data_IF_127506079571
#
_entry.id   IF_127506079571
#
_cell.length_a   1.000
_cell.length_b   1.000
_cell.length_c   1.000
_cell.angle_alpha   90.00
_cell.angle_beta   90.00
_cell.angle_gamma   90.00
#
_symmetry.space_group_name_H-M   'P 1'
#
loop_
_entity.id
_entity.type
_entity.pdbx_description
1 polymer ?
#
# COMPACT_ATOMS: atom_id res chain seq x y z
N UNK A 1 -13.14 -14.61 -8.87
CA UNK A 1 -13.41 -13.36 -8.42
C UNK A 1 -11.99 -12.77 -7.69
N UNK A 2 -12.08 -11.53 -8.49
CA UNK A 2 -10.77 -10.72 -8.13
C UNK A 2 -11.31 -10.05 -6.83
N UNK A 3 -10.64 -9.92 -5.87
CA UNK A 3 -9.90 -9.63 -4.37
C UNK A 3 -8.59 -8.42 -3.84
N UNK A 4 -8.97 -7.27 -3.99
CA UNK A 4 -8.38 -6.56 -3.71
C UNK A 4 -8.58 -5.84 -2.59
N UNK A 5 -7.43 -5.84 -1.81
CA UNK A 5 -7.00 -5.41 -0.57
C UNK A 5 -6.06 -4.51 -0.56
N UNK A 6 -6.98 -2.88 -0.22
CA UNK A 6 -6.15 -1.76 0.06
C UNK A 6 -4.97 -1.92 1.81
N UNK A 7 -3.87 -1.52 1.63
CA UNK A 7 -3.53 -1.25 2.84
C UNK A 7 -2.66 0.17 3.08
N UNK A 8 -2.45 0.64 3.68
CA UNK A 8 -1.78 1.57 3.63
C UNK A 8 -0.09 1.94 3.89
N UNK A 9 0.04 0.24 4.10
CA UNK A 9 1.51 -0.13 4.29
C UNK A 9 1.68 -1.43 4.59
N UNK A 10 2.30 -2.32 3.28
CA UNK A 10 1.97 -3.90 3.43
C UNK A 10 3.65 -3.95 3.74
N UNK A 11 4.77 -3.65 4.07
CA UNK A 11 6.02 -3.22 4.49
C UNK A 11 6.73 -3.67 5.56
N UNK A 12 4.88 -3.51 6.50
CA UNK A 12 5.58 -3.25 8.24
C UNK A 12 5.34 -4.98 8.83
N UNK A 13 5.52 -4.53 10.41
CA UNK A 13 5.30 -6.33 11.03
C UNK A 13 4.06 -6.12 11.81
N UNK A 14 2.90 -5.13 11.55
CA UNK A 14 2.02 -4.68 12.64
C UNK A 14 0.73 -5.99 12.47
N UNK A 15 -0.10 -6.36 13.26
CA UNK A 15 -1.18 -6.80 13.06
C UNK A 15 -2.19 -6.89 12.27
N UNK A 16 -2.56 -5.98 11.65
CA UNK A 16 -3.41 -5.90 10.43
C UNK A 16 -2.53 -6.13 9.64
N UNK A 17 -1.66 -6.03 8.92
CA UNK A 17 -0.46 -6.16 7.51
C UNK A 17 -0.50 -7.98 8.31
N UNK A 18 -0.18 -9.18 9.54
CA UNK A 18 -0.20 -10.45 9.18
C UNK A 18 -1.62 -10.74 9.30
N UNK A 19 -2.22 -10.40 9.83
CA UNK A 19 -4.10 -10.67 9.78
C UNK A 19 -4.58 -10.45 8.19
N UNK A 20 -4.30 -9.27 7.43
CA UNK A 20 -4.86 -9.30 5.91
C UNK A 20 -3.99 -10.45 5.16
N UNK A 21 -2.45 -10.74 5.36
CA UNK A 21 -1.51 -11.21 4.27
C UNK A 21 -2.03 -13.04 4.93
N UNK A 22 -2.40 -13.11 6.38
CA UNK A 22 -3.26 -14.71 6.12
C UNK A 22 -4.61 -15.14 5.37
N UNK A 23 -5.34 -13.97 5.67
CA UNK A 23 -6.69 -13.74 4.60
C UNK A 23 -6.88 -13.84 3.07
N UNK A 24 -5.64 -12.78 2.91
CA UNK A 24 -5.24 -12.50 0.90
C UNK A 24 -5.01 -14.43 0.57
N UNK A 25 -3.52 -14.62 1.26
CA UNK A 25 -3.44 -16.29 0.95
C UNK A 25 -4.59 -17.17 1.07
N UNK A 26 -5.65 -17.10 1.89
CA UNK A 26 -6.70 -18.15 2.22
C UNK A 26 -7.68 -18.32 1.11
N UNK A 27 -8.07 -16.67 1.00
CA UNK A 27 -8.93 -16.52 -0.19
C UNK A 27 -7.89 -16.79 -1.58
N UNK A 28 -6.55 -16.78 -1.74
CA UNK A 28 -6.10 -17.08 -3.45
C UNK A 28 -6.36 -18.23 -3.79
N UNK A 29 -6.61 -19.61 -2.69
CA UNK A 29 -6.87 -20.74 -2.87
C UNK A 29 -7.79 -20.79 -4.01
N UNK A 30 -8.70 -20.02 -4.07
CA UNK A 30 -10.29 -20.12 -4.89
C UNK A 30 -10.56 -18.54 -5.64
N UNK A 31 -9.48 -17.68 -5.32
CA UNK A 31 -9.43 -16.59 -6.05
C UNK A 31 -8.74 -15.73 -6.29
N UNK A 32 -8.87 -14.77 -7.09
CA UNK A 32 -7.56 -14.12 -7.78
C UNK A 32 -7.68 -13.01 -6.79
N UNK A 33 -6.01 -12.48 -6.04
CA UNK A 33 -6.45 -11.75 -4.81
C UNK A 33 -5.07 -10.90 -5.14
N UNK A 34 -5.02 -9.66 -4.73
CA UNK A 34 -4.11 -8.54 -4.28
C UNK A 34 -4.26 -8.35 -3.66
N UNK A 35 -3.05 -7.28 -3.27
CA UNK A 35 -2.78 -6.58 -1.96
C UNK A 35 -2.19 -5.22 -2.45
N UNK A 36 -2.85 -4.32 -2.42
CA UNK A 36 -2.41 -2.64 -2.60
C UNK A 36 -1.56 -2.22 -1.67
N UNK A 37 -0.23 -1.81 -1.67
CA UNK A 37 0.32 -1.06 0.02
C UNK A 37 -0.29 0.51 -1.04
N UNK A 38 -0.44 1.11 -0.17
CA UNK A 38 -0.70 3.02 -0.65
C UNK A 38 1.03 3.37 -0.73
N UNK A 39 1.56 3.18 0.45
CA UNK A 39 3.15 3.04 0.37
C UNK A 39 4.21 2.38 0.28
N UNK A 40 4.80 2.20 -0.52
CA UNK A 40 6.49 1.47 -0.18
C UNK A 40 7.62 2.45 0.30
N UNK A 41 8.10 1.98 1.26
CA UNK A 41 9.00 2.06 2.03
C UNK A 41 10.32 1.24 2.04
N UNK A 42 10.06 0.33 1.30
CA UNK A 42 11.36 -0.91 1.39
C UNK A 42 11.40 -1.77 -0.02
N UNK A 43 12.50 -2.69 -0.18
CA UNK A 43 12.45 -3.39 -1.39
C UNK A 43 11.32 -4.23 -1.48
N UNK A 44 11.31 -5.02 -0.08
CA UNK A 44 10.35 -6.83 -0.32
C UNK A 44 9.77 -6.25 1.47
N UNK A 45 8.71 -6.88 1.40
CA UNK A 45 7.69 -7.02 2.88
C UNK A 45 8.89 -8.10 4.12
N UNK A 46 8.45 -7.37 5.04
CA UNK A 46 9.37 -8.17 6.63
C UNK A 46 8.57 -9.45 6.82
N UNK A 47 7.79 -9.49 6.57
CA UNK A 47 7.00 -10.85 6.55
C UNK A 47 6.76 -11.81 5.31
N UNK A 48 7.45 -11.24 4.07
CA UNK A 48 7.31 -11.89 3.00
C UNK A 48 6.17 -11.28 2.21
N UNK A 49 5.59 -11.39 0.81
CA UNK A 49 4.34 -11.83 0.45
C UNK A 49 3.86 -12.61 0.54
N UNK A 50 2.32 -12.91 1.01
CA UNK A 50 1.44 -14.30 0.68
C UNK A 50 1.82 -14.65 -0.75
N UNK A 51 1.95 -15.94 -0.39
CA UNK A 51 2.04 -17.13 -1.68
C UNK A 51 0.88 -16.87 -2.15
N UNK A 52 0.93 -16.76 -3.65
CA UNK A 52 -0.44 -16.72 -4.57
C UNK A 52 -1.08 -15.34 -4.53
N UNK A 53 -0.52 -13.83 -3.95
CA UNK A 53 -1.01 -13.28 -4.18
C UNK A 53 -0.05 -12.02 -4.61
N UNK A 54 -0.60 -11.32 -5.52
CA UNK A 54 0.08 -10.69 -5.88
C UNK A 54 0.00 -9.13 -5.13
N UNK A 55 1.37 -8.48 -5.13
CA UNK A 55 1.34 -7.44 -4.36
C UNK A 55 1.84 -6.37 -4.81
N UNK A 56 1.47 -4.96 -5.16
CA UNK A 56 1.75 -4.14 -5.71
C UNK A 56 2.20 -2.47 -4.80
N UNK A 57 2.25 -1.28 -5.43
CA UNK A 57 2.21 -0.41 -4.62
C UNK A 57 1.71 0.81 -5.45
N UNK A 58 1.04 2.00 -4.61
CA UNK A 58 0.63 2.99 -5.23
C UNK A 58 2.10 3.90 -5.34
N UNK A 59 2.59 4.54 -4.32
CA UNK A 59 3.27 5.50 -4.16
C UNK A 59 5.10 4.75 -3.90
N UNK A 60 6.01 5.10 -4.08
CA UNK A 60 7.35 4.74 -3.90
C UNK A 60 8.22 5.45 -3.32
N UNK A 61 8.36 5.23 -2.20
CA UNK A 61 8.85 5.96 -0.98
C UNK A 61 10.59 5.90 -0.58
N UNK A 62 11.00 4.91 -1.30
CA UNK A 62 12.92 4.82 -1.05
C UNK A 62 13.66 5.52 -1.66
N UNK A 63 13.83 5.72 -1.39
CA UNK A 63 14.93 7.62 -1.92
C UNK A 63 15.96 7.00 -2.97
N UNK A 64 16.06 5.82 -3.02
CA UNK A 64 17.17 5.28 -3.96
C UNK A 64 16.46 4.73 -5.01
N UNK A 65 15.29 4.22 -5.74
CA UNK A 65 14.54 3.63 -6.32
C UNK A 65 14.20 5.09 -7.37
N UNK A 66 14.74 4.27 -8.59
CA UNK A 66 14.61 5.03 -9.71
C UNK A 66 12.99 5.13 -10.55
N UNK A 67 11.76 4.50 -9.20
CA UNK A 67 10.96 5.12 -9.07
C UNK A 67 10.42 5.82 -7.67
N UNK A 68 10.82 6.39 -7.23
CA UNK A 68 10.72 7.16 -6.34
C UNK A 68 9.98 8.24 -6.44
N UNK A 69 8.61 8.69 -5.94
CA UNK A 69 7.71 9.38 -6.10
C UNK A 69 7.38 10.66 -4.81
N UNK A 70 8.47 10.51 -4.10
CA UNK A 70 8.88 11.78 -3.31
C UNK A 70 9.13 12.99 -3.43
N UNK A 71 9.54 13.70 -4.62
CA UNK A 71 9.91 14.51 -5.67
C UNK A 71 8.43 15.21 -6.13
N UNK A 72 7.58 14.43 -6.31
CA UNK A 72 6.47 14.76 -7.57
C UNK A 72 5.86 15.86 -6.74
N UNK A 73 5.66 17.29 -7.41
CA UNK A 73 4.56 18.13 -7.08
C UNK A 73 3.40 17.64 -6.10
N UNK A 74 2.63 16.90 -6.75
CA UNK A 74 1.28 16.47 -5.79
C UNK A 74 1.59 15.89 -4.88
N UNK A 75 2.47 14.95 -4.86
CA UNK A 75 3.20 14.26 -3.65
C UNK A 75 3.09 15.36 -2.23
N UNK A 76 3.88 16.39 -2.82
CA UNK A 76 4.04 17.30 -1.52
C UNK A 76 2.37 18.46 -0.88
N UNK A 77 1.49 18.34 -1.96
CA UNK A 77 0.45 18.82 -1.85
C UNK A 77 -0.70 17.97 -0.51
N UNK A 78 -1.43 18.45 0.36
CA UNK A 78 -1.99 17.41 1.60
C UNK A 78 -3.43 16.99 0.68
N UNK A 79 -2.97 15.74 1.00
CA UNK A 79 -4.70 14.88 0.38
C UNK A 79 -5.95 15.30 1.10
N UNK A 80 -6.67 15.69 0.01
CA UNK A 80 -8.50 15.91 -0.29
C UNK A 80 -8.87 14.50 0.28
N UNK A 81 -9.30 13.51 0.04
CA UNK A 81 -10.07 12.34 0.25
C UNK A 81 -9.52 11.67 1.29
N UNK A 82 -8.45 11.65 2.02
CA UNK A 82 -8.59 10.88 3.20
C UNK A 82 -8.64 11.70 4.50
N UNK A 83 -9.49 11.24 5.25
CA UNK A 83 -10.03 11.78 6.39
C UNK A 83 -8.76 12.75 6.89
N UNK A 84 -9.41 13.96 7.42
CA UNK A 84 -8.21 15.06 7.89
C UNK A 84 -8.05 14.60 9.39
N UNK A 85 -9.31 13.65 10.33
CA UNK A 85 -9.11 13.03 11.89
C UNK A 85 -8.19 11.88 12.03
N UNK A 86 -7.86 11.43 11.26
CA UNK A 86 -6.97 10.12 11.35
C UNK A 86 -5.70 10.51 11.24
N UNK A 87 -4.63 10.03 12.02
CA UNK A 87 -3.47 10.09 12.40
C UNK A 87 -2.54 10.15 11.77
N UNK A 88 -2.62 9.48 10.40
CA UNK A 88 -2.35 9.25 9.35
C UNK A 88 -2.14 10.19 8.40
N UNK A 89 -3.19 11.17 8.45
CA UNK A 89 -3.87 12.21 7.38
C UNK A 89 -2.06 12.79 6.60
N UNK A 90 -1.45 13.32 7.43
CA UNK A 90 0.16 14.06 6.97
C UNK A 90 0.71 13.18 6.03
N UNK A 91 0.49 11.85 6.20
CA UNK A 91 1.18 11.26 5.12
C UNK A 91 0.84 10.72 3.81
N UNK A 92 -0.72 10.94 3.32
CA UNK A 92 -1.32 10.92 2.55
C UNK A 92 -1.22 12.36 1.80
N UNK A 93 -1.51 12.61 0.06
CA UNK A 93 -0.88 13.50 -0.52
C UNK A 93 -2.07 13.51 -1.60
N UNK A 94 -2.23 14.68 -2.54
CA UNK A 94 -2.67 14.94 -3.83
C UNK A 94 -2.18 13.64 -4.62
N UNK A 95 -1.13 12.96 -4.83
CA UNK A 95 -0.18 11.61 -5.75
C UNK A 95 -1.13 10.38 -4.76
N UNK A 96 -1.17 10.52 -3.93
CA UNK A 96 -2.04 9.09 -3.08
C UNK A 96 -3.89 9.49 -3.72
N UNK A 97 -4.20 10.34 -3.65
CA UNK A 97 -5.47 10.31 -3.56
C UNK A 97 -5.80 10.22 -5.35
N UNK A 98 -5.09 10.80 -6.61
CA UNK A 98 -5.24 10.49 -7.52
C UNK A 98 -4.99 9.10 -8.12
N UNK A 99 -4.07 8.23 -7.27
CA UNK A 99 -3.30 6.97 -7.51
C UNK A 99 -4.68 5.98 -6.74
N UNK A 100 -5.22 6.32 -5.96
CA UNK A 100 -6.54 5.39 -5.48
C UNK A 100 -7.73 6.13 -6.14
N UNK A 101 -8.21 6.83 -6.89
CA UNK A 101 -8.91 7.10 -7.49
C UNK A 101 -9.77 6.08 -8.86
#
# INVERSE_FOLDING_TARGET
>A
MHISFLLHNAYGIGGTIRTTFTLARTLAEQHDVEIVSVFRHRDAPVLGAPEGVALRHLVDLRKKSATYDGESAEHARPATVFPRGDSRHKQYSRLTDARIA
#
